data_IF_922488860041
#
_entry.id   IF_922488860041
#
_cell.length_a   1.000
_cell.length_b   1.000
_cell.length_c   1.000
_cell.angle_alpha   90.00
_cell.angle_beta   90.00
_cell.angle_gamma   90.00
#
_symmetry.space_group_name_H-M   'P 1'
#
loop_
_entity.id
_entity.type
_entity.pdbx_description
1 polymer ?
#
# COMPACT_ATOMS: atom_id res chain seq x y z
N UNK A 1 -13.04 40.36 -7.78
CA UNK A 1 -12.38 41.42 -8.24
C UNK A 1 -11.06 41.25 -7.11
N UNK A 2 -10.02 41.48 -7.32
CA UNK A 2 -8.39 40.97 -6.94
C UNK A 2 -8.11 41.87 -5.71
N UNK A 3 -7.38 41.33 -5.17
CA UNK A 3 -6.10 42.22 -4.18
C UNK A 3 -4.82 40.71 -3.70
N UNK A 4 -3.51 41.07 -4.44
CA UNK A 4 -2.45 40.74 -4.10
C UNK A 4 -1.72 41.78 -3.50
N UNK A 5 -0.51 41.89 -2.32
CA UNK A 5 0.29 40.71 -2.62
C UNK A 5 0.78 40.77 -1.00
N UNK A 6 1.42 39.73 -0.88
CA UNK A 6 2.63 39.83 0.57
C UNK A 6 3.45 38.55 0.41
N UNK A 7 5.15 38.90 0.38
CA UNK A 7 6.28 37.72 0.81
C UNK A 7 6.75 38.56 1.65
N UNK A 8 6.40 37.69 3.08
CA UNK A 8 7.94 38.05 3.43
C UNK A 8 8.87 36.65 4.11
N UNK A 9 10.14 36.62 3.04
CA UNK A 9 10.91 36.12 3.57
C UNK A 9 11.02 35.82 5.45
N UNK A 10 11.21 34.82 5.69
CA UNK A 10 12.14 34.45 7.33
C UNK A 10 12.06 33.03 7.32
N UNK A 11 13.57 32.75 7.36
CA UNK A 11 13.74 31.46 8.05
C UNK A 11 13.31 31.09 9.20
N UNK A 12 13.15 29.76 8.87
CA UNK A 12 12.88 28.99 9.91
C UNK A 12 13.80 27.53 9.19
N UNK A 13 14.80 27.41 10.52
CA UNK A 13 15.55 26.20 10.18
C UNK A 13 14.92 25.48 11.03
N UNK A 14 14.35 24.04 10.83
CA UNK A 14 13.60 23.42 11.60
C UNK A 14 14.93 21.94 12.01
N UNK A 15 14.70 21.89 13.28
CA UNK A 15 15.55 20.71 13.81
C UNK A 15 14.74 19.80 14.13
N UNK A 16 14.78 18.52 13.69
CA UNK A 16 13.65 17.83 13.93
C UNK A 16 14.55 16.64 14.87
N UNK A 17 14.38 16.06 15.86
CA UNK A 17 15.05 15.48 16.65
C UNK A 17 14.28 14.48 16.70
N UNK A 18 14.50 13.38 15.69
CA UNK A 18 14.23 12.19 16.11
C UNK A 18 15.14 10.97 15.02
N UNK A 19 15.97 9.89 16.01
CA UNK A 19 16.48 9.00 14.65
C UNK A 19 16.01 8.45 13.30
N UNK A 20 15.73 8.68 12.52
CA UNK A 20 16.21 8.21 11.33
C UNK A 20 15.48 9.34 10.09
N UNK A 21 15.75 10.34 9.89
CA UNK A 21 15.87 10.70 8.89
C UNK A 21 16.96 11.59 7.78
N UNK A 22 17.65 11.27 7.16
CA UNK A 22 19.00 10.84 6.86
C UNK A 22 18.58 11.69 5.32
N UNK A 23 17.75 12.41 4.99
CA UNK A 23 17.15 12.66 4.16
C UNK A 23 17.43 14.56 3.56
N UNK A 24 18.60 15.26 2.93
CA UNK A 24 19.04 16.50 2.82
C UNK A 24 18.36 16.46 1.12
N UNK A 25 17.68 17.74 1.63
CA UNK A 25 16.22 18.33 0.57
C UNK A 25 16.94 19.46 -0.04
N UNK A 26 17.73 19.31 -1.29
CA UNK A 26 18.34 20.73 -1.97
C UNK A 26 17.20 20.82 -3.19
N UNK A 27 17.18 22.36 -2.89
CA UNK A 27 16.18 23.07 -3.97
C UNK A 27 16.95 23.57 -4.75
N UNK A 28 16.68 23.09 -6.04
CA UNK A 28 17.61 23.76 -7.67
C UNK A 28 16.51 23.99 -8.41
N UNK A 29 16.26 25.41 -9.08
CA UNK A 29 15.47 25.87 -10.21
C UNK A 29 13.68 24.95 -9.97
N UNK A 30 13.59 24.85 -8.80
CA UNK A 30 12.02 24.76 -8.83
C UNK A 30 11.41 23.65 -8.68
N UNK A 31 12.50 22.41 -9.13
CA UNK A 31 12.03 20.59 -8.75
C UNK A 31 12.86 20.51 -7.80
N UNK A 32 11.90 20.17 -6.37
CA UNK A 32 12.52 19.16 -5.53
C UNK A 32 12.78 17.61 -5.76
N UNK A 33 14.31 17.35 -5.67
CA UNK A 33 14.59 15.88 -6.22
C UNK A 33 15.63 15.25 -5.29
N UNK A 34 14.84 14.52 -4.49
CA UNK A 34 15.49 13.98 -3.25
C UNK A 34 16.73 12.89 -3.85
N UNK A 35 17.99 13.13 -3.26
CA UNK A 35 19.04 12.72 -3.18
C UNK A 35 18.75 11.13 -2.83
N UNK A 36 18.75 10.40 -3.58
CA UNK A 36 19.23 8.84 -2.99
C UNK A 36 20.38 8.16 -2.72
N UNK A 37 19.66 7.67 -1.57
CA UNK A 37 20.92 7.32 -0.70
C UNK A 37 20.80 5.48 -0.92
N UNK A 38 21.84 4.94 -1.57
CA UNK A 38 21.88 3.95 -2.04
C UNK A 38 21.64 2.68 -1.00
N UNK A 39 20.07 2.07 -0.84
CA UNK A 39 20.00 1.28 0.24
C UNK A 39 18.82 1.21 0.65
N UNK A 40 17.99 2.14 0.21
CA UNK A 40 16.05 2.02 0.47
C UNK A 40 15.26 1.37 -0.28
N UNK A 41 15.43 0.67 -1.52
CA UNK A 41 14.67 0.14 -2.48
C UNK A 41 13.19 -0.39 -1.73
N UNK A 42 12.11 0.90 -1.44
CA UNK A 42 11.06 0.61 -1.08
C UNK A 42 10.16 0.62 -1.95
N UNK A 43 10.71 0.42 -3.37
CA UNK A 43 9.60 0.48 -4.31
C UNK A 43 9.87 -0.81 -5.62
N UNK A 44 9.51 -1.47 -5.59
CA UNK A 44 8.71 -2.52 -6.63
C UNK A 44 9.52 -4.38 -6.47
N UNK A 45 9.97 -4.87 -5.88
CA UNK A 45 10.69 -6.49 -6.06
C UNK A 45 9.63 -7.13 -5.48
N UNK A 46 9.07 -7.65 -5.87
CA UNK A 46 8.78 -9.01 -5.26
C UNK A 46 9.86 -9.72 -6.35
N UNK A 47 10.69 -10.64 -5.65
CA UNK A 47 11.81 -10.81 -5.75
C UNK A 47 12.83 -10.37 -6.05
N UNK A 48 13.96 -10.29 -4.76
CA UNK A 48 15.56 -9.85 -4.42
C UNK A 48 15.60 -9.11 -4.04
N UNK A 49 16.20 -9.46 -2.63
CA UNK A 49 16.87 -8.03 -2.05
C UNK A 49 16.63 -7.90 -0.37
N UNK A 50 16.15 -9.26 0.84
CA UNK A 50 16.52 -9.25 2.00
C UNK A 50 15.23 -10.57 1.96
N UNK A 51 15.56 -11.50 3.12
CA UNK A 51 15.19 -12.73 2.97
C UNK A 51 13.64 -12.69 3.02
N UNK A 52 12.80 -13.33 2.44
CA UNK A 52 11.54 -14.29 2.71
C UNK A 52 10.52 -13.31 2.90
N UNK A 53 10.23 -12.33 3.25
CA UNK A 53 9.13 -11.74 4.07
C UNK A 53 8.34 -10.76 2.90
N UNK A 54 7.28 -11.42 2.77
CA UNK A 54 6.34 -10.88 1.62
C UNK A 54 5.03 -10.25 2.30
N UNK A 55 4.35 -9.08 2.42
CA UNK A 55 3.53 -8.89 2.48
C UNK A 55 2.15 -9.47 2.30
N UNK A 56 1.20 -10.00 3.12
CA UNK A 56 0.13 -10.11 2.38
C UNK A 56 -1.12 -9.56 3.10
N UNK A 57 -2.58 -9.67 2.42
CA UNK A 57 -3.72 -9.20 2.70
C UNK A 57 -4.34 -10.27 3.28
N UNK A 58 -4.62 -10.43 4.84
CA UNK A 58 -5.55 -11.14 5.27
C UNK A 58 -6.75 -10.44 6.18
N UNK A 59 -7.81 -11.16 6.05
CA UNK A 59 -8.82 -11.27 6.65
C UNK A 59 -8.87 -10.93 8.08
N UNK A 60 -9.26 -10.62 8.96
CA UNK A 60 -8.67 -10.35 10.44
C UNK A 60 -10.06 -10.91 11.22
N UNK A 61 -11.35 -11.02 10.79
CA UNK A 61 -12.53 -12.05 11.65
C UNK A 61 -11.96 -13.53 11.37
N UNK A 62 -11.69 -14.03 10.29
CA UNK A 62 -11.26 -15.71 9.62
C UNK A 62 -9.45 -15.83 10.34
N UNK A 63 -9.09 -14.96 10.06
CA UNK A 63 -7.44 -15.18 9.80
C UNK A 63 -7.35 -15.75 8.72
N UNK A 64 -8.06 -15.29 7.48
CA UNK A 64 -7.94 -16.38 6.32
C UNK A 64 -7.00 -15.35 5.40
N UNK A 65 -5.53 -15.54 4.63
CA UNK A 65 -4.68 -14.94 4.29
C UNK A 65 -5.63 -15.00 2.23
N UNK A 66 -5.44 -13.65 1.81
CA UNK A 66 -6.14 -13.85 0.65
C UNK A 66 -4.98 -13.86 -0.82
N UNK A 67 -5.19 -14.83 -1.13
CA UNK A 67 -4.15 -15.72 -2.16
C UNK A 67 -4.61 -15.76 -3.44
N UNK A 68 -6.09 -15.14 -3.51
CA UNK A 68 -6.41 -15.25 -4.70
C UNK A 68 -7.73 -14.08 -4.88
N UNK A 69 -8.41 -13.30 -5.80
CA UNK A 69 -9.33 -12.89 -6.10
C UNK A 69 -10.96 -13.28 -5.61
N UNK A 70 -10.70 -14.94 -6.20
CA UNK A 70 -11.49 -15.39 -5.62
C UNK A 70 -11.99 -15.74 -3.88
N UNK A 71 -10.90 -15.86 -3.38
CA UNK A 71 -10.88 -15.33 -1.82
C UNK A 71 -11.31 -14.31 -1.63
N UNK A 72 -10.92 -12.90 -2.14
CA UNK A 72 -10.76 -11.36 -1.59
C UNK A 72 -12.69 -11.28 -1.97
N UNK A 73 -13.21 -11.63 -3.03
CA UNK A 73 -14.21 -11.43 -3.52
C UNK A 73 -15.44 -12.20 -2.84
N UNK A 74 -15.07 -13.61 -2.30
CA UNK A 74 -16.14 -14.27 -1.45
C UNK A 74 -16.23 -13.16 0.29
N UNK A 75 -14.82 -12.64 0.76
CA UNK A 75 -15.03 -11.87 1.93
C UNK A 75 -15.43 -10.44 1.71
N UNK A 76 -15.74 -9.98 0.70
CA UNK A 76 -15.89 -8.49 0.36
C UNK A 76 -17.35 -8.71 0.33
N UNK A 77 -17.95 -9.87 -0.49
CA UNK A 77 -19.43 -9.68 -0.51
C UNK A 77 -20.18 -10.13 0.89
N UNK A 78 -19.10 -10.79 1.70
CA UNK A 78 -19.85 -10.45 3.64
C UNK A 78 -20.03 -9.48 3.68
N UNK A 79 -19.33 -8.77 3.26
CA UNK A 79 -18.78 -6.91 3.66
C UNK A 79 -20.41 -6.07 3.13
N UNK A 80 -20.74 -6.83 1.94
CA UNK A 80 -22.05 -6.33 1.09
C UNK A 80 -21.27 -5.45 0.13
N UNK A 81 -20.04 -6.28 -0.46
CA UNK A 81 -19.61 -5.19 -1.73
C UNK A 81 -19.86 -6.59 -3.26
N UNK A 82 -20.16 -5.79 -3.51
CA UNK A 82 -20.38 -6.65 -5.13
C UNK A 82 -19.68 -6.17 -6.37
N UNK A 83 -19.44 -6.91 -7.66
CA UNK A 83 -18.55 -6.53 -8.71
C UNK A 83 -19.41 -5.24 -9.71
N UNK A 84 -18.96 -4.51 -10.08
CA UNK A 84 -20.02 -2.86 -10.45
C UNK A 84 -19.24 -2.98 -11.72
N UNK A 85 -18.29 -3.29 -12.41
CA UNK A 85 -18.41 -2.93 -13.95
C UNK A 85 -17.20 -4.58 -13.82
N UNK A 86 -17.78 -5.05 -15.41
CA UNK A 86 -16.47 -5.88 -16.32
C UNK A 86 -16.17 -5.37 -17.37
N UNK A 87 -14.54 -4.70 -16.50
CA UNK A 87 -13.58 -4.03 -17.18
C UNK A 87 -12.49 -4.99 -18.01
N UNK A 88 -12.23 -4.69 -19.31
CA UNK A 88 -11.05 -5.79 -19.29
C UNK A 88 -9.55 -6.11 -18.91
N UNK A 89 -9.27 -5.38 -18.40
CA UNK A 89 -8.06 -4.73 -17.09
C UNK A 89 -8.04 -4.66 -15.92
N UNK A 90 -9.17 -4.21 -15.60
CA UNK A 90 -9.42 -4.23 -13.90
C UNK A 90 -10.71 -5.15 -13.60
N UNK A 91 -10.54 -5.18 -12.48
CA UNK A 91 -11.35 -5.91 -11.24
C UNK A 91 -12.36 -4.72 -10.18
N UNK A 92 -13.39 -4.68 -10.27
CA UNK A 92 -14.03 -3.51 -9.78
C UNK A 92 -14.89 -3.56 -8.79
N UNK A 93 -14.75 -3.74 -7.75
CA UNK A 93 -15.62 -3.70 -6.79
C UNK A 93 -16.43 -2.70 -5.90
N UNK A 94 -17.68 -2.30 -5.41
CA UNK A 94 -18.60 -1.26 -5.69
C UNK A 94 -19.21 -2.03 -4.17
N UNK A 95 -19.50 -0.74 -3.16
CA UNK A 95 -20.18 -1.00 -2.07
C UNK A 95 -21.75 -0.86 -1.80
N UNK A 96 -22.98 -1.36 -1.67
CA UNK A 96 -24.17 -0.94 -2.11
C UNK A 96 -24.62 0.38 -1.67
N UNK A 97 -24.24 0.35 -0.51
CA UNK A 97 -24.57 0.98 0.74
C UNK A 97 -23.69 2.51 1.08
N UNK A 98 -22.72 2.79 0.22
CA UNK A 98 -21.32 3.74 0.24
C UNK A 98 -21.45 4.08 -1.52
N UNK A 99 -20.49 5.22 -1.33
CA UNK A 99 -19.74 5.51 -2.61
C UNK A 99 -18.42 5.36 -3.03
N UNK A 100 -18.00 3.90 -2.11
CA UNK A 100 -17.07 3.10 -2.14
C UNK A 100 -16.95 2.42 -3.14
N UNK A 101 -15.56 2.22 -4.10
CA UNK A 101 -14.88 1.59 -5.04
C UNK A 101 -13.62 1.20 -4.92
N UNK A 102 -13.54 -0.26 -5.43
CA UNK A 102 -12.12 -1.04 -4.82
C UNK A 102 -11.71 -0.98 -6.45
N UNK A 103 -10.93 -0.74 -7.08
CA UNK A 103 -9.79 -0.97 -7.95
C UNK A 103 -8.92 -1.94 -8.07
N UNK A 104 -8.73 -3.20 -8.23
CA UNK A 104 -7.77 -4.24 -8.51
C UNK A 104 -7.36 -4.34 -10.08
N UNK A 105 -6.14 -4.91 -10.37
CA UNK A 105 -5.34 -5.63 -11.35
C UNK A 105 -6.54 -6.89 -11.55
N UNK A 106 -6.29 -7.41 -12.69
CA UNK A 106 -7.70 -8.21 -13.45
C UNK A 106 -6.41 -9.96 -13.26
N UNK A 107 -5.00 -9.47 -13.03
CA UNK A 107 -4.48 -10.38 -12.67
C UNK A 107 -3.64 -10.33 -11.52
N UNK A 108 -4.18 -11.38 -10.60
CA UNK A 108 -3.65 -11.49 -8.94
C UNK A 108 -2.35 -11.15 -8.87
N UNK A 109 -1.31 -12.02 -9.73
CA UNK A 109 0.09 -11.56 -9.46
C UNK A 109 0.40 -10.22 -9.86
N UNK A 110 -0.65 -9.19 -9.97
CA UNK A 110 -0.30 -7.22 -10.33
C UNK A 110 -1.01 -6.94 -8.45
N UNK A 111 -1.36 -7.77 -7.94
CA UNK A 111 -1.81 -7.40 -6.62
C UNK A 111 -1.13 -7.23 -5.54
N UNK A 112 -0.85 -5.62 -5.73
CA UNK A 112 0.77 -4.79 -4.83
C UNK A 112 0.13 -4.20 -3.86
N UNK A 113 0.45 -3.84 -2.81
CA UNK A 113 0.36 -3.27 -1.51
C UNK A 113 -0.48 -2.06 -1.97
N UNK A 114 -0.91 -1.48 -2.72
CA UNK A 114 -1.25 -0.33 -3.27
C UNK A 114 -2.74 -0.18 -2.77
N UNK A 115 -3.37 -2.06 -3.93
CA UNK A 115 -4.05 -2.58 -3.91
C UNK A 115 -5.00 -3.13 -3.01
N UNK A 116 -3.73 -3.67 -1.46
CA UNK A 116 -3.71 -4.11 -0.30
C UNK A 116 -4.62 -3.04 0.63
N UNK A 117 -3.64 -1.68 0.49
CA UNK A 117 -3.93 -0.95 1.55
C UNK A 117 -5.49 -0.15 1.33
N UNK A 118 -5.81 0.28 -0.43
CA UNK A 118 -7.36 0.42 -0.61
C UNK A 118 -7.97 -0.39 0.05
N UNK A 119 -8.06 -1.87 -0.06
CA UNK A 119 -8.91 -2.89 0.11
C UNK A 119 -9.10 -2.52 2.31
N UNK A 120 -8.11 -2.07 2.86
CA UNK A 120 -7.62 -2.35 4.69
C UNK A 120 -8.69 -1.10 5.15
N UNK A 121 -8.82 0.36 3.81
CA UNK A 121 -9.24 1.40 4.39
C UNK A 121 -10.41 1.12 4.14
N UNK A 122 -10.58 1.09 2.86
CA UNK A 122 -12.19 0.93 2.43
C UNK A 122 -13.69 0.35 3.34
N UNK A 123 -12.58 -0.84 3.61
CA UNK A 123 -13.32 -2.51 4.39
C UNK A 123 -13.07 -1.52 6.03
N UNK A 124 -12.62 -0.79 6.47
CA UNK A 124 -12.50 -0.16 8.01
C UNK A 124 -12.05 -1.11 8.76
N UNK A 125 -10.45 -1.76 8.37
CA UNK A 125 -9.98 -2.41 8.70
C UNK A 125 -10.59 -3.99 8.93
N UNK A 126 -11.09 -4.44 8.87
CA UNK A 126 -11.78 -5.57 8.71
C UNK A 126 -10.90 -6.65 8.12
N UNK A 127 -9.72 -6.01 7.26
CA UNK A 127 -8.99 -6.89 6.49
C UNK A 127 -7.52 -5.68 6.90
N UNK A 128 -6.34 -6.61 7.50
CA UNK A 128 -5.18 -6.76 7.43
C UNK A 128 -3.69 -6.77 6.69
N UNK A 129 -2.90 -6.23 6.88
CA UNK A 129 -1.91 -6.39 5.73
C UNK A 129 -0.76 -6.80 7.33
N UNK A 130 -0.07 -8.06 6.71
CA UNK A 130 1.05 -8.46 7.61
C UNK A 130 2.21 -9.62 6.82
N UNK A 131 3.44 -9.54 7.47
CA UNK A 131 4.24 -9.98 7.00
C UNK A 131 4.19 -11.46 6.51
N UNK A 132 4.35 -12.03 5.65
CA UNK A 132 4.13 -13.45 5.70
C UNK A 132 5.32 -13.37 5.81
N UNK A 133 5.83 -14.67 7.06
CA UNK A 133 7.08 -15.05 7.66
C UNK A 133 7.30 -15.89 7.00
N UNK A 134 8.01 -16.41 6.04
CA UNK A 134 8.26 -17.74 4.69
C UNK A 134 8.62 -19.23 5.95
N UNK A 135 8.34 -19.78 6.69
CA UNK A 135 9.03 -20.58 7.95
C UNK A 135 10.00 -21.64 7.46
N UNK A 136 11.15 -21.08 7.37
CA UNK A 136 12.40 -22.08 6.23
C UNK A 136 12.21 -23.33 6.90
N UNK A 137 12.44 -23.71 5.98
CA UNK A 137 11.99 -25.52 6.18
C UNK A 137 12.93 -26.29 7.44
N UNK A 138 12.35 -26.91 8.09
CA UNK A 138 12.32 -28.04 9.32
C UNK A 138 14.19 -28.08 9.48
N UNK A 139 14.34 -27.80 10.43
CA UNK A 139 15.57 -28.42 11.52
C UNK A 139 14.86 -29.48 11.96
N UNK A 140 15.10 -31.20 11.07
CA UNK A 140 15.70 -31.78 12.30
C UNK A 140 16.54 -33.16 11.29
N UNK A 141 16.97 -33.38 12.32
CA UNK A 141 17.80 -34.90 12.98
C UNK A 141 18.53 -35.67 11.62
N UNK A 142 19.89 -35.85 11.90
CA UNK A 142 20.71 -36.60 12.53
C UNK A 142 22.03 -36.16 12.73
#
# INVERSE_FOLDING_TARGET
MPTLPYCPSSHGKFHTRSRDMSGVWVFKDGLVRRVENPGQDDEGSSAGGSGGRRKVLVHVPSGEVVTSYEVLERRLRELGWERYVNDPCLLLFHQRSTVHLISVPRDFARFRLVHMYDVVVKTRNVFEIFWRTERGSTDRVE
#
